data_IF_504755711648
#
_entry.id   IF_504755711648
#
_cell.length_a   1.000
_cell.length_b   1.000
_cell.length_c   1.000
_cell.angle_alpha   90.00
_cell.angle_beta   90.00
_cell.angle_gamma   90.00
#
_symmetry.space_group_name_H-M   'P 1'
#
loop_
_entity.id
_entity.type
_entity.pdbx_description
1 polymer ?
#
# COMPACT_ATOMS: atom_id res chain seq x y z
N UNK A 1 8.33 16.29 -3.86
CA UNK A 1 8.32 16.26 -2.27
C UNK A 1 9.43 15.40 -2.40
N UNK A 2 10.17 15.62 -0.94
CA UNK A 2 11.44 14.75 -0.45
C UNK A 2 10.45 13.94 -0.11
N UNK A 3 11.87 12.24 0.36
CA UNK A 3 10.91 11.43 0.50
C UNK A 3 10.78 11.15 2.24
N UNK A 4 11.02 12.31 2.79
CA UNK A 4 10.79 12.33 4.11
C UNK A 4 9.45 13.30 4.20
N UNK A 5 9.52 14.02 3.30
CA UNK A 5 8.05 15.09 3.17
C UNK A 5 6.53 13.81 3.00
N UNK A 6 6.81 12.85 2.10
CA UNK A 6 6.44 12.05 1.33
C UNK A 6 5.62 11.25 2.22
N UNK A 7 6.83 10.20 3.53
CA UNK A 7 6.63 9.31 3.84
C UNK A 7 5.63 9.97 5.28
N UNK A 8 6.10 11.39 5.49
CA UNK A 8 5.07 11.94 6.96
C UNK A 8 3.97 12.48 6.37
N UNK A 9 3.75 12.55 5.07
CA UNK A 9 2.45 13.39 4.50
C UNK A 9 1.40 11.98 4.56
N UNK A 10 1.89 10.73 3.83
CA UNK A 10 1.50 9.73 3.80
C UNK A 10 0.55 9.07 4.70
N UNK A 11 1.75 9.00 5.83
CA UNK A 11 1.67 7.89 7.02
C UNK A 11 0.78 9.35 8.20
N UNK A 12 0.89 10.44 8.04
CA UNK A 12 0.30 11.46 9.20
C UNK A 12 -1.11 12.14 8.92
N UNK A 13 -1.49 12.18 7.24
CA UNK A 13 -2.66 13.02 6.53
C UNK A 13 -3.15 12.00 5.86
N UNK A 14 -2.59 10.65 5.02
CA UNK A 14 -3.68 10.02 4.22
C UNK A 14 -3.97 9.09 4.84
N UNK A 15 -3.21 8.02 5.24
CA UNK A 15 -3.61 6.70 6.27
C UNK A 15 -4.71 7.43 7.54
N UNK A 16 -4.66 8.12 7.86
CA UNK A 16 -5.85 8.17 9.43
C UNK A 16 -6.98 8.12 7.52
N UNK A 17 -7.10 9.18 6.84
CA UNK A 17 -8.62 9.13 6.10
C UNK A 17 -8.89 8.45 5.44
N UNK A 18 -7.82 7.77 4.68
CA UNK A 18 -8.09 6.11 3.82
C UNK A 18 -8.75 5.71 4.66
N UNK A 19 -8.06 5.32 6.28
CA UNK A 19 -8.84 4.40 7.09
C UNK A 19 -10.49 4.41 7.56
N UNK A 20 -10.47 5.22 7.94
CA UNK A 20 -11.78 6.18 8.20
C UNK A 20 -12.56 5.17 7.24
N UNK A 21 -12.69 5.92 5.50
CA UNK A 21 -13.17 5.39 4.70
C UNK A 21 -13.45 3.73 4.46
N UNK A 22 -12.23 3.31 4.38
CA UNK A 22 -12.17 1.63 4.77
C UNK A 22 -12.40 0.67 5.47
N UNK A 23 -12.47 1.24 6.88
CA UNK A 23 -13.57 0.68 8.43
C UNK A 23 -15.01 0.60 8.13
N UNK A 24 -15.61 1.59 7.70
CA UNK A 24 -17.02 1.90 7.47
C UNK A 24 -17.25 0.80 6.58
N UNK A 25 -16.62 0.60 4.88
CA UNK A 25 -17.26 -0.63 4.28
C UNK A 25 -16.57 -1.80 4.74
N UNK A 26 -16.35 -2.01 5.94
CA UNK A 26 -15.70 -3.70 6.38
C UNK A 26 -14.36 -3.83 5.26
N UNK A 27 -13.38 -3.18 5.06
CA UNK A 27 -12.77 -3.75 4.17
C UNK A 27 -11.65 -4.03 5.26
N UNK A 28 -10.62 -5.68 5.20
CA UNK A 28 -10.03 -6.65 6.05
C UNK A 28 -9.00 -6.16 6.22
N UNK A 29 -7.83 -5.21 5.43
CA UNK A 29 -6.42 -4.72 5.74
C UNK A 29 -6.54 -3.82 4.33
N UNK A 30 -5.65 -2.70 4.90
CA UNK A 30 -5.01 -1.63 4.37
C UNK A 30 -3.68 -1.18 5.33
N UNK A 31 -2.22 -1.25 3.88
CA UNK A 31 -0.96 -1.44 4.71
C UNK A 31 -0.32 -1.23 3.49
N UNK A 32 0.65 -0.61 3.74
CA UNK A 32 1.80 0.69 2.69
C UNK A 32 3.05 -0.06 3.21
N UNK A 33 4.23 -0.20 2.14
CA UNK A 33 5.44 -0.71 2.13
C UNK A 33 5.81 0.62 1.80
N UNK A 34 7.08 1.11 2.43
CA UNK A 34 7.41 2.47 1.89
C UNK A 34 8.90 1.84 1.49
N UNK A 35 9.11 1.88 0.04
CA UNK A 35 9.96 2.05 -0.75
C UNK A 35 11.40 2.71 -0.38
N UNK A 36 11.14 4.08 -0.09
CA UNK A 36 11.75 5.08 0.43
C UNK A 36 12.89 4.47 1.37
N UNK A 37 12.31 4.01 2.84
CA UNK A 37 13.11 3.51 4.18
C UNK A 37 13.93 2.58 3.61
N UNK A 38 13.36 1.71 2.76
CA UNK A 38 14.38 0.12 2.55
C UNK A 38 16.06 0.19 1.40
N UNK A 39 15.85 1.45 1.08
CA UNK A 39 17.08 2.30 0.52
C UNK A 39 18.32 2.87 1.27
N UNK A 40 18.31 2.09 2.24
CA UNK A 40 19.73 1.98 3.08
C UNK A 40 20.44 0.73 2.53
N UNK A 41 21.09 1.58 1.80
CA UNK A 41 21.84 0.75 0.55
C UNK A 41 22.65 -0.63 1.05
N UNK A 42 22.43 -0.45 2.31
CA UNK A 42 23.08 -1.87 2.94
C UNK A 42 21.73 -2.99 3.06
N UNK A 43 20.52 -2.93 2.76
CA UNK A 43 19.62 -3.25 3.15
C UNK A 43 19.03 -3.98 1.67
N UNK A 44 18.86 -3.54 0.37
CA UNK A 44 18.64 -4.04 -0.59
C UNK A 44 19.88 -5.17 -1.39
N UNK A 45 21.34 -4.16 -1.14
CA UNK A 45 22.46 -5.21 -1.17
C UNK A 45 22.40 -6.59 -1.09
N UNK A 46 22.47 -6.79 0.56
CA UNK A 46 21.85 -8.05 1.18
C UNK A 46 21.32 -9.07 1.09
N UNK A 47 19.68 -8.33 0.85
CA UNK A 47 18.71 -9.20 0.21
C UNK A 47 18.99 -9.89 -1.46
N UNK A 48 19.55 -9.02 -2.24
CA UNK A 48 20.13 -9.12 -3.34
C UNK A 48 21.06 -10.66 -3.50
N UNK A 49 21.65 -10.22 -2.42
CA UNK A 49 22.76 -11.37 -2.39
C UNK A 49 22.32 -12.78 -1.89
N UNK A 50 21.38 -12.29 -1.25
CA UNK A 50 20.48 -13.95 -0.88
C UNK A 50 19.69 -14.26 -1.50
N UNK A 51 19.33 -13.73 -2.75
CA UNK A 51 19.16 -14.13 -3.95
C UNK A 51 19.76 -14.46 -4.82
N UNK A 52 21.04 -14.46 -4.80
CA UNK A 52 21.89 -14.22 -6.19
C UNK A 52 22.25 -13.81 -6.96
N UNK A 53 21.41 -12.32 -6.93
CA UNK A 53 21.43 -11.50 -7.35
C UNK A 53 19.85 -11.42 -8.63
N UNK A 54 19.24 -12.11 -8.10
CA UNK A 54 18.26 -12.60 -9.47
C UNK A 54 16.87 -11.77 -9.01
N UNK A 55 17.03 -11.18 -8.09
CA UNK A 55 15.31 -9.85 -7.72
C UNK A 55 16.25 -8.58 -7.57
N UNK A 56 14.90 -7.82 -8.39
CA UNK A 56 15.03 -6.59 -8.42
C UNK A 56 14.02 -5.48 -7.42
N UNK A 57 14.33 -4.57 -6.85
CA UNK A 57 13.27 -4.08 -6.45
C UNK A 57 11.93 -3.22 -7.67
N UNK A 58 10.87 -3.25 -6.94
CA UNK A 58 10.14 -2.60 -8.18
C UNK A 58 10.15 -1.09 -7.86
N UNK A 59 10.04 -0.29 -9.27
CA UNK A 59 10.81 1.19 -9.17
C UNK A 59 9.44 2.44 -8.84
N UNK A 60 9.27 2.31 -7.31
CA UNK A 60 8.07 3.15 -6.89
C UNK A 60 8.15 3.36 -5.42
N UNK A 61 7.55 4.32 -5.31
CA UNK A 61 7.71 4.82 -3.82
C UNK A 61 7.27 4.10 -2.78
N UNK A 62 6.03 3.75 -3.62
CA UNK A 62 5.30 2.81 -2.28
C UNK A 62 4.33 1.44 -2.91
N UNK A 63 4.30 0.85 -1.87
CA UNK A 63 3.14 -0.96 -2.31
C UNK A 63 2.21 -0.33 -1.14
N UNK A 64 0.84 -0.39 -1.72
CA UNK A 64 -0.41 -0.19 -0.96
C UNK A 64 -1.10 -1.70 -1.33
N UNK A 65 -1.19 -2.70 -0.19
CA UNK A 65 -2.19 -3.49 0.01
C UNK A 65 -3.50 -3.34 0.16
N UNK A 66 -4.51 -3.48 -0.15
CA UNK A 66 -5.99 -3.44 0.65
C UNK A 66 -6.78 -4.82 0.26
N UNK A 67 -7.00 -5.11 1.19
CA UNK A 67 -8.32 -6.71 1.08
C UNK A 67 -9.55 -6.72 1.60
N UNK A 68 -10.02 -6.72 0.66
CA UNK A 68 -11.77 -6.24 0.52
C UNK A 68 -12.06 -7.77 1.12
N UNK A 69 -13.27 -8.91 1.78
CA UNK A 69 -14.06 -9.31 2.01
C UNK A 69 -14.72 -9.99 1.32
N UNK A 70 -15.23 -9.10 0.08
CA UNK A 70 -15.80 -9.16 -1.13
C UNK A 70 -16.12 -8.07 -2.23
N UNK A 71 -16.62 -8.52 -3.28
CA UNK A 71 -17.29 -7.38 -4.22
C UNK A 71 -18.06 -5.80 -3.88
N UNK A 72 -19.08 -6.48 -2.96
CA UNK A 72 -20.06 -5.11 -2.77
C UNK A 72 -18.93 -4.37 -1.53
N UNK A 73 -18.20 -4.46 -0.66
CA UNK A 73 -17.10 -3.91 -0.19
C UNK A 73 -16.06 -3.35 -0.77
N UNK A 74 -16.18 -3.52 -1.47
CA UNK A 74 -14.89 -2.77 -2.35
C UNK A 74 -16.07 -2.21 -3.23
N UNK A 75 -17.16 -2.34 -4.28
CA UNK A 75 -17.96 -1.16 -4.78
C UNK A 75 -18.48 -0.40 -3.73
N UNK A 76 -18.87 -0.48 -2.65
CA UNK A 76 -19.53 0.37 -1.69
C UNK A 76 -18.00 1.17 -1.15
N UNK A 77 -17.17 0.85 -0.87
CA UNK A 77 -15.67 1.32 -0.85
C UNK A 77 -15.78 2.71 -1.97
N UNK A 78 -15.66 2.27 -2.88
CA UNK A 78 -15.38 3.57 -4.04
C UNK A 78 -16.69 4.75 -4.67
N UNK A 79 -17.78 3.95 -4.12
CA UNK A 79 -19.05 4.61 -3.98
C UNK A 79 -18.97 5.69 -2.61
N UNK A 80 -17.88 5.68 -1.96
CA UNK A 80 -18.01 6.57 -0.48
C UNK A 80 -17.53 8.52 -1.08
N UNK A 81 -18.84 8.78 -0.88
CA UNK A 81 -18.53 10.21 -1.30
C UNK A 81 -17.47 10.94 -0.67
N UNK A 82 -16.46 10.48 0.35
CA UNK A 82 -15.43 11.07 0.69
C UNK A 82 -14.25 10.50 -0.17
N UNK A 83 -14.50 9.81 -0.67
CA UNK A 83 -13.45 9.86 -2.09
C UNK A 83 -12.75 10.60 -3.23
N UNK A 84 -13.88 11.24 -3.34
CA UNK A 84 -13.82 12.34 -4.46
C UNK A 84 -13.50 13.81 -3.61
N UNK A 85 -14.24 13.53 -2.59
CA UNK A 85 -14.64 14.78 -2.27
C UNK A 85 -13.12 14.93 -1.19
N UNK A 86 -12.07 13.93 -0.36
CA UNK A 86 -11.52 14.38 0.53
C UNK A 86 -10.18 13.48 -0.07
N UNK A 87 -10.09 12.49 -0.04
CA UNK A 87 -9.33 11.97 -0.99
C UNK A 87 -8.03 12.01 -1.77
N UNK A 88 -9.45 12.03 -3.16
CA UNK A 88 -8.31 12.46 -4.64
C UNK A 88 -7.63 13.78 -4.55
N UNK A 89 -8.34 14.81 -3.89
CA UNK A 89 -7.63 16.26 -4.35
C UNK A 89 -6.30 15.95 -2.61
N UNK A 90 -6.45 14.89 -1.97
CA UNK A 90 -5.19 14.93 -1.29
C UNK A 90 -3.92 14.24 -1.89
N UNK A 91 -4.30 13.03 -2.77
CA UNK A 91 -3.52 11.99 -3.78
C UNK A 91 -2.93 12.72 -4.65
N UNK A 92 -3.61 14.48 -5.01
CA UNK A 92 -2.67 15.11 -6.00
C UNK A 92 -1.76 15.76 -5.77
N UNK A 93 -1.08 16.00 -4.33
CA UNK A 93 -0.33 16.70 -3.38
C UNK A 93 1.33 15.41 -3.65
N UNK A 94 0.52 14.23 -3.36
CA UNK A 94 1.99 13.43 -3.27
C UNK A 94 2.28 12.32 -4.46
N UNK A 95 1.05 12.27 -5.01
CA UNK A 95 0.96 11.17 -6.24
C UNK A 95 0.67 11.57 -7.71
N UNK A 96 1.37 10.87 -8.22
CA UNK A 96 1.35 11.11 -9.81
C UNK A 96 0.48 10.09 -10.92
N UNK A 97 0.12 10.22 -12.01
CA UNK A 97 -1.00 10.06 -12.55
C UNK A 97 -0.30 8.46 -13.33
N UNK A 98 0.75 7.63 -12.43
CA UNK A 98 1.22 6.62 -13.22
C UNK A 98 1.09 5.13 -12.34
N UNK A 99 0.10 5.45 -11.22
CA UNK A 99 0.16 4.19 -10.57
C UNK A 99 -0.56 3.05 -11.38
N UNK A 100 0.14 1.43 -10.92
CA UNK A 100 0.03 0.60 -11.67
C UNK A 100 -1.01 -0.32 -10.40
N UNK A 101 -1.77 -1.78 -11.16
CA UNK A 101 -2.77 -2.15 -10.33
C UNK A 101 -2.73 -3.69 -10.53
N UNK A 102 -2.18 -4.82 -8.99
CA UNK A 102 -2.80 -5.60 -9.48
C UNK A 102 -3.27 -6.59 -8.53
N UNK A 103 -4.78 -6.85 -9.03
CA UNK A 103 -6.36 -7.64 -8.84
C UNK A 103 -6.22 -8.79 -8.60
N UNK A 104 -6.15 -9.75 -7.70
CA UNK A 104 -6.22 -10.94 -7.85
C UNK A 104 -6.55 -11.60 -6.02
N UNK A 105 -6.58 -12.87 -5.82
CA UNK A 105 -6.76 -13.83 -4.42
C UNK A 105 -5.80 -13.58 -3.85
N UNK A 106 -5.55 -13.27 -2.45
CA UNK A 106 -4.28 -13.59 -1.75
C UNK A 106 -4.54 -15.29 -1.56
N UNK A 107 -3.56 -15.81 -1.16
CA UNK A 107 -3.56 -17.47 -0.40
C UNK A 107 -2.36 -17.48 0.25
N UNK A 108 -2.37 -17.60 1.53
CA UNK A 108 -1.19 -17.92 2.50
C UNK A 108 -0.83 -19.40 2.50
N UNK A 109 -0.24 -19.38 2.92
CA UNK A 109 1.22 -20.36 3.20
C UNK A 109 1.84 -20.53 4.50
N UNK A 110 1.79 -19.31 4.87
CA UNK A 110 2.35 -19.15 6.52
C UNK A 110 1.42 -17.77 6.71
N UNK A 111 1.19 -17.39 7.82
CA UNK A 111 0.12 -16.18 8.00
C UNK A 111 0.64 -16.67 9.87
N UNK A 112 0.75 -15.07 10.38
CA UNK A 112 1.48 -14.98 12.22
C UNK A 112 2.19 -15.86 12.30
N UNK A 113 2.78 -16.05 11.45
CA UNK A 113 4.40 -16.58 12.17
C UNK A 113 4.12 -18.70 12.15
N UNK A 114 2.68 -18.79 11.51
CA UNK A 114 2.66 -20.04 11.47
C UNK A 114 1.65 -20.29 10.09
N UNK A 115 2.35 -21.74 9.89
CA UNK A 115 2.07 -22.70 8.96
C UNK A 115 0.65 -22.75 8.77
N UNK A 116 -0.26 -22.30 7.33
CA UNK A 116 -1.36 -22.21 7.15
C UNK A 116 -1.81 -24.09 6.47
N UNK A 117 -2.58 -24.66 7.20
CA UNK A 117 -2.75 -25.95 6.40
C UNK A 117 -4.17 -25.62 5.84
#
# INVERSE_FOLDING_TARGET
MTDEEFEQHYTKIHIPMVAEILVRHNVLQYSVVSSSRMSSVDGMEKIQALFNNAVESIDCDAVVTTIFPDMNALEATFADPDLPAKLHPDEKNFTEDDRRMVIGKEYFGVRDGKRVD
#
